data_IF_660172287063
#
_entry.id   IF_660172287063
#
_cell.length_a   1.000
_cell.length_b   1.000
_cell.length_c   1.000
_cell.angle_alpha   90.00
_cell.angle_beta   90.00
_cell.angle_gamma   90.00
#
_symmetry.space_group_name_H-M   'P 1'
#
loop_
_entity.id
_entity.type
_entity.pdbx_description
1 polymer ?
#
# COMPACT_ATOMS: atom_id res chain seq x y z
N UNK A 1 18.62 30.12 -12.66
CA UNK A 1 19.29 30.39 -11.21
C UNK A 1 18.78 31.86 -10.49
N UNK A 2 18.12 31.63 -10.02
CA UNK A 2 17.32 32.30 -8.52
C UNK A 2 18.25 32.23 -7.17
N UNK A 3 19.34 32.92 -7.25
CA UNK A 3 20.04 32.21 -5.63
C UNK A 3 19.33 33.14 -5.15
N UNK A 4 19.06 32.67 -3.89
CA UNK A 4 17.74 33.54 -3.12
C UNK A 4 19.39 33.74 -2.09
N UNK A 5 19.73 35.06 -1.98
CA UNK A 5 20.45 35.61 -1.18
C UNK A 5 19.83 35.38 0.06
N UNK A 6 21.16 34.85 1.08
CA UNK A 6 20.26 34.49 1.80
C UNK A 6 20.60 35.81 2.76
N UNK A 7 19.50 35.69 3.60
CA UNK A 7 18.54 36.78 4.76
C UNK A 7 19.65 37.30 5.78
N UNK A 8 19.99 38.79 6.02
CA UNK A 8 20.70 39.11 6.95
C UNK A 8 20.92 37.91 8.52
N UNK A 9 20.28 37.54 8.51
CA UNK A 9 19.85 36.16 10.20
C UNK A 9 20.46 34.90 9.67
N UNK A 10 20.38 34.07 8.24
CA UNK A 10 20.51 33.01 7.60
C UNK A 10 21.48 32.16 8.45
N UNK A 11 22.66 32.69 8.57
CA UNK A 11 23.83 32.20 9.26
C UNK A 11 23.40 31.87 11.12
N UNK A 12 22.87 32.28 11.81
CA UNK A 12 21.86 31.99 13.10
C UNK A 12 20.81 31.57 12.99
N UNK A 13 19.35 31.59 12.33
CA UNK A 13 19.01 30.82 12.14
C UNK A 13 19.48 28.81 11.33
N UNK A 14 20.30 28.92 10.55
CA UNK A 14 21.29 27.60 10.42
C UNK A 14 21.90 27.10 11.35
N UNK A 15 22.53 28.12 12.40
CA UNK A 15 22.81 26.92 13.94
C UNK A 15 21.61 26.89 14.36
N UNK A 16 21.18 27.68 14.87
CA UNK A 16 19.98 26.90 15.71
C UNK A 16 18.84 25.92 15.38
N UNK A 17 18.93 25.94 13.87
CA UNK A 17 17.74 24.56 13.09
C UNK A 17 19.42 23.26 13.66
N UNK A 18 20.42 23.29 13.41
CA UNK A 18 21.32 22.35 13.66
C UNK A 18 21.45 21.96 15.09
N UNK A 19 21.15 22.90 15.83
CA UNK A 19 21.01 22.40 17.64
C UNK A 19 19.31 21.39 17.79
N UNK A 20 18.55 21.83 16.67
CA UNK A 20 17.18 21.65 17.04
C UNK A 20 17.14 20.39 16.92
N UNK A 21 17.97 19.60 15.60
CA UNK A 21 17.80 18.27 15.05
C UNK A 21 18.70 17.75 16.15
N UNK A 22 19.79 17.84 16.99
CA UNK A 22 20.41 16.94 17.99
C UNK A 22 20.01 17.08 19.36
N UNK A 23 18.79 17.72 19.22
CA UNK A 23 18.32 17.92 20.93
C UNK A 23 17.37 16.52 21.15
N UNK A 24 16.93 16.14 19.35
CA UNK A 24 15.22 15.27 19.66
C UNK A 24 15.80 13.91 20.00
N UNK A 25 15.91 13.87 21.89
CA UNK A 25 15.77 12.82 22.10
C UNK A 25 14.70 12.14 23.01
N UNK A 26 14.10 11.11 21.62
CA UNK A 26 13.32 9.79 21.85
C UNK A 26 11.73 10.71 22.27
N UNK A 27 10.80 12.11 22.44
CA UNK A 27 9.80 12.38 22.56
C UNK A 27 9.08 12.65 21.36
N UNK A 28 7.88 12.60 21.35
CA UNK A 28 7.17 12.61 19.71
C UNK A 28 6.84 13.85 19.52
N UNK A 29 7.37 14.82 20.30
CA UNK A 29 6.80 16.24 20.08
C UNK A 29 8.27 17.04 19.26
N UNK A 30 9.16 16.23 20.39
CA UNK A 30 10.89 16.83 19.70
C UNK A 30 11.15 16.06 18.25
N UNK A 31 10.62 15.10 17.77
CA UNK A 31 11.06 14.54 16.55
C UNK A 31 10.35 15.55 15.23
N UNK A 32 8.96 16.19 15.59
CA UNK A 32 8.16 16.82 14.87
C UNK A 32 8.96 18.41 14.47
N UNK A 33 9.80 18.87 15.61
CA UNK A 33 10.97 19.64 15.73
C UNK A 33 11.82 19.91 14.86
N UNK A 34 12.85 18.84 15.29
CA UNK A 34 13.51 18.00 14.65
C UNK A 34 13.39 18.24 13.04
N UNK A 35 12.19 17.66 12.72
CA UNK A 35 12.22 17.28 11.42
C UNK A 35 11.99 18.53 10.66
N UNK A 36 11.02 19.91 11.21
CA UNK A 36 10.94 20.92 10.80
C UNK A 36 12.55 21.86 10.42
N UNK A 37 13.23 21.45 11.64
CA UNK A 37 14.50 21.98 11.36
C UNK A 37 15.53 21.67 10.48
N UNK A 38 14.95 20.38 9.80
CA UNK A 38 16.20 19.56 9.11
C UNK A 38 15.23 19.86 7.29
N UNK A 39 13.93 20.27 7.24
CA UNK A 39 13.10 21.28 6.38
C UNK A 39 14.14 22.84 5.98
N UNK A 40 13.76 23.46 7.58
CA UNK A 40 14.57 25.06 7.29
C UNK A 40 16.34 24.68 6.77
N UNK A 41 16.67 24.03 7.42
CA UNK A 41 18.38 23.84 6.89
C UNK A 41 18.35 23.41 5.17
N UNK A 42 17.67 22.55 4.50
CA UNK A 42 17.75 22.60 3.30
C UNK A 42 17.29 23.94 2.35
N UNK A 43 15.97 24.93 3.10
CA UNK A 43 15.59 26.02 2.38
C UNK A 43 16.64 27.11 2.68
N UNK A 44 17.42 26.70 3.69
CA UNK A 44 18.80 27.29 3.68
C UNK A 44 20.25 27.00 2.84
N UNK A 45 20.18 25.83 2.36
CA UNK A 45 21.22 25.65 1.53
C UNK A 45 21.79 24.72 2.11
N UNK A 46 21.79 24.06 2.94
CA UNK A 46 22.56 23.50 3.85
C UNK A 46 22.55 21.85 3.36
N UNK A 47 23.41 21.50 2.19
CA UNK A 47 23.37 20.08 1.46
C UNK A 47 23.81 18.67 2.49
N UNK A 48 23.90 19.08 3.90
CA UNK A 48 24.62 18.29 4.90
C UNK A 48 22.94 17.65 5.48
N UNK A 49 22.03 18.24 5.19
CA UNK A 49 20.71 17.81 5.47
C UNK A 49 19.94 16.58 4.65
N UNK A 50 20.75 16.64 3.24
CA UNK A 50 20.11 15.91 2.47
C UNK A 50 19.98 14.13 2.94
N UNK A 51 21.29 13.66 3.77
CA UNK A 51 21.09 12.30 3.86
C UNK A 51 19.72 11.57 5.06
N UNK A 52 19.69 13.04 5.65
CA UNK A 52 18.59 12.63 6.77
C UNK A 52 16.95 13.09 6.25
N UNK A 53 17.26 13.63 5.19
CA UNK A 53 15.92 14.26 4.02
C UNK A 53 15.40 12.93 3.76
N UNK A 54 16.44 12.60 2.65
CA UNK A 54 16.20 11.02 1.63
C UNK A 54 15.99 9.97 2.79
N UNK A 55 16.39 10.06 3.70
CA UNK A 55 15.32 8.87 4.80
C UNK A 55 14.37 9.14 5.10
N UNK A 56 13.85 9.90 5.60
CA UNK A 56 12.10 10.89 6.04
C UNK A 56 11.61 11.16 4.87
N UNK A 57 12.13 10.68 3.70
CA UNK A 57 11.23 10.79 2.62
C UNK A 57 10.61 9.50 2.07
N UNK A 58 11.21 8.63 2.76
CA UNK A 58 10.62 6.64 2.80
C UNK A 58 9.02 6.53 4.02
N UNK A 59 9.48 8.15 4.85
CA UNK A 59 8.22 7.62 5.43
C UNK A 59 6.82 7.86 5.02
N UNK A 60 5.86 7.11 5.28
CA UNK A 60 4.39 7.79 4.58
C UNK A 60 3.76 8.80 5.03
N UNK A 61 4.40 9.97 6.17
CA UNK A 61 3.35 10.93 6.44
C UNK A 61 4.48 11.93 6.58
N UNK A 62 5.64 12.01 6.28
CA UNK A 62 6.41 12.97 6.52
C UNK A 62 7.28 13.18 5.02
N UNK A 63 7.06 12.28 4.21
CA UNK A 63 7.47 11.60 3.32
C UNK A 63 7.13 12.73 1.89
N UNK A 64 6.16 13.68 1.52
CA UNK A 64 6.02 14.66 0.47
C UNK A 64 7.02 15.72 0.78
N UNK A 65 6.76 16.16 2.39
CA UNK A 65 7.78 17.33 2.99
C UNK A 65 8.72 17.28 2.32
N UNK A 66 9.45 16.18 3.29
CA UNK A 66 10.94 15.88 2.53
C UNK A 66 11.37 15.87 1.38
N UNK A 67 10.29 14.81 0.52
CA UNK A 67 10.30 15.34 -0.76
C UNK A 67 10.53 16.57 -1.34
N UNK A 68 9.81 17.80 -1.40
CA UNK A 68 10.42 18.87 -1.58
C UNK A 68 11.09 20.23 -1.41
N UNK A 69 11.91 19.24 0.26
CA UNK A 69 12.89 19.68 0.40
C UNK A 69 14.28 19.32 -0.45
N UNK A 70 14.48 18.07 -0.63
CA UNK A 70 15.77 17.44 -1.34
C UNK A 70 15.51 18.38 -2.77
N UNK A 71 13.70 18.53 -3.42
CA UNK A 71 13.98 19.28 -4.59
C UNK A 71 14.20 20.34 -4.42
N UNK A 72 14.33 21.11 -3.92
CA UNK A 72 14.51 22.59 -3.57
C UNK A 72 16.23 22.92 -3.55
N UNK A 73 17.07 21.46 -2.58
CA UNK A 73 18.27 21.73 -2.77
C UNK A 73 18.79 21.07 -4.15
N UNK A 74 18.51 19.81 -4.54
CA UNK A 74 18.44 19.73 -6.67
C UNK A 74 18.64 20.96 -6.92
N UNK A 75 17.13 21.69 -6.94
CA UNK A 75 17.11 22.56 -7.82
C UNK A 75 18.42 23.85 -7.65
N UNK A 76 18.87 24.32 -6.41
CA UNK A 76 19.99 24.80 -6.37
C UNK A 76 21.45 24.71 -6.40
N UNK A 77 21.67 23.16 -6.25
CA UNK A 77 22.63 23.08 -6.30
C UNK A 77 23.15 21.59 -7.14
N UNK A 78 22.07 20.60 -7.73
CA UNK A 78 22.04 19.91 -8.56
C UNK A 78 22.20 18.80 -7.91
N UNK A 79 21.70 17.60 -8.65
CA UNK A 79 21.60 16.23 -8.00
C UNK A 79 22.76 15.58 -7.64
N UNK A 80 23.56 15.31 -8.77
CA UNK A 80 24.86 15.42 -8.15
C UNK A 80 25.87 15.87 -7.26
N UNK A 81 25.83 17.01 -7.06
CA UNK A 81 26.27 18.11 -5.73
C UNK A 81 26.24 17.14 -4.77
N UNK A 82 24.83 17.17 -4.36
CA UNK A 82 24.06 16.54 -3.10
C UNK A 82 24.07 15.03 -3.01
N UNK A 83 24.59 14.33 -3.54
CA UNK A 83 23.98 13.30 -3.77
C UNK A 83 25.30 12.12 -4.41
N UNK A 84 26.35 13.07 -5.19
CA UNK A 84 27.77 12.28 -5.46
C UNK A 84 27.36 11.37 -6.54
N UNK A 85 26.14 11.30 -7.40
CA UNK A 85 26.07 10.28 -8.18
C UNK A 85 24.67 10.85 -9.37
N UNK A 86 24.55 10.50 -10.54
CA UNK A 86 23.51 10.38 -11.35
C UNK A 86 22.67 9.78 -10.63
N UNK A 87 21.13 10.06 -11.40
CA UNK A 87 19.92 9.42 -10.76
C UNK A 87 20.15 7.79 -11.43
N UNK A 88 20.54 7.22 -12.18
CA UNK A 88 20.78 6.03 -12.23
C UNK A 88 21.60 4.78 -11.53
N UNK A 89 22.73 5.98 -11.56
CA UNK A 89 23.72 5.68 -10.47
C UNK A 89 23.16 4.99 -8.87
N UNK A 90 22.40 6.50 -8.23
CA UNK A 90 21.74 6.38 -7.10
C UNK A 90 20.55 5.30 -7.04
N UNK A 91 19.73 5.01 -8.10
CA UNK A 91 18.48 3.88 -8.33
C UNK A 91 19.47 2.04 -8.45
N UNK A 92 20.19 2.22 -8.63
CA UNK A 92 20.75 1.35 -8.65
C UNK A 92 22.20 0.45 -8.07
N UNK A 93 22.54 1.64 -7.51
CA UNK A 93 24.00 1.73 -6.43
C UNK A 93 23.71 2.53 -5.33
N UNK A 94 22.64 3.12 -5.24
CA UNK A 94 22.59 3.80 -3.83
C UNK A 94 22.86 2.46 -2.42
N UNK A 95 23.49 3.56 -1.44
CA UNK A 95 23.81 2.61 -0.33
C UNK A 95 22.66 1.93 -0.05
N UNK A 96 21.70 3.34 0.45
CA UNK A 96 20.67 2.75 1.66
C UNK A 96 19.09 2.61 0.54
N UNK A 97 18.36 1.72 0.53
CA UNK A 97 17.48 1.63 -0.06
C UNK A 97 16.47 2.96 0.08
N UNK A 98 16.46 4.40 0.80
CA UNK A 98 15.96 5.42 0.40
C UNK A 98 17.19 6.11 -0.67
N UNK A 99 18.42 5.88 -0.54
CA UNK A 99 18.80 6.74 -1.80
C UNK A 99 18.50 6.16 -2.78
N UNK A 100 18.12 4.69 -3.11
CA UNK A 100 17.63 4.14 -4.45
C UNK A 100 16.37 4.33 -4.60
N UNK A 101 15.38 4.42 -3.71
CA UNK A 101 14.18 4.91 -4.19
C UNK A 101 14.46 6.74 -4.48
N UNK A 102 15.36 7.49 -4.08
CA UNK A 102 15.10 8.17 -4.66
C UNK A 102 15.63 8.62 -6.19
N UNK A 103 16.74 7.59 -6.38
CA UNK A 103 17.32 7.32 -7.77
C UNK A 103 16.25 7.10 -8.63
N UNK A 104 15.21 6.18 -8.42
CA UNK A 104 13.89 5.63 -9.11
C UNK A 104 13.07 7.14 -9.48
N UNK A 105 12.88 7.72 -8.09
CA UNK A 105 12.29 9.25 -8.67
C UNK A 105 13.09 10.41 -9.45
N UNK A 106 13.95 10.42 -9.33
CA UNK A 106 14.86 11.39 -10.04
C UNK A 106 15.24 10.84 -11.60
N UNK A 107 15.36 9.25 -11.64
CA UNK A 107 15.33 8.61 -13.12
C UNK A 107 14.00 8.58 -13.94
N UNK A 108 12.88 8.28 -13.04
CA UNK A 108 11.95 8.96 -13.78
C UNK A 108 11.28 10.22 -14.35
N UNK A 109 11.98 11.57 -13.45
CA UNK A 109 11.37 12.72 -13.45
C UNK A 109 12.67 13.01 -15.05
N UNK A 110 13.72 12.10 -15.09
CA UNK A 110 14.71 12.88 -16.55
C UNK A 110 14.50 11.59 -17.63
N UNK A 111 13.25 10.91 -17.73
CA UNK A 111 13.04 9.84 -18.53
C UNK A 111 13.77 8.27 -18.62
N UNK A 112 14.61 8.45 -17.86
CA UNK A 112 15.77 7.49 -17.44
C UNK A 112 14.34 5.77 -17.15
N UNK A 113 14.72 4.57 -17.93
CA UNK A 113 14.42 3.45 -17.38
C UNK A 113 14.14 3.09 -16.01
N UNK A 114 13.20 3.15 -15.45
CA UNK A 114 13.11 2.42 -14.04
C UNK A 114 13.13 1.03 -13.86
N UNK A 115 12.54 0.16 -15.06
CA UNK A 115 12.33 -1.21 -15.38
C UNK A 115 13.30 -2.11 -14.26
N UNK A 116 14.61 -1.63 -14.43
CA UNK A 116 15.62 -2.27 -13.30
C UNK A 116 15.01 -2.24 -11.71
N UNK A 117 14.66 -1.64 -11.52
CA UNK A 117 14.55 -0.79 -9.84
C UNK A 117 13.71 -1.99 -9.52
N UNK A 118 12.68 -2.81 -10.06
CA UNK A 118 11.58 -3.85 -9.78
C UNK A 118 12.72 -5.01 -9.69
N UNK A 119 13.74 -5.37 -9.65
CA UNK A 119 14.51 -6.11 -8.80
C UNK A 119 15.33 -6.01 -8.01
N UNK A 120 14.93 -5.13 -7.57
CA UNK A 120 15.54 -4.42 -5.59
C UNK A 120 15.20 -5.80 -4.57
N UNK A 121 16.08 -5.38 -3.54
CA UNK A 121 15.72 -6.04 -2.38
C UNK A 121 14.48 -6.30 -1.63
N UNK A 122 14.61 -4.34 -1.70
CA UNK A 122 13.40 -3.61 -0.66
C UNK A 122 12.63 -3.40 -1.90
N UNK A 123 11.03 -3.78 -1.18
CA UNK A 123 9.95 -4.11 -1.65
C UNK A 123 9.55 -2.19 -1.54
N UNK A 124 9.46 -1.45 -0.95
CA UNK A 124 9.61 -0.20 -0.81
C UNK A 124 10.44 0.18 -2.47
N UNK A 125 11.34 -0.08 -2.97
CA UNK A 125 12.03 0.47 -3.87
C UNK A 125 11.60 -0.04 -5.44
N UNK A 126 11.27 -1.46 -5.40
CA UNK A 126 10.24 -1.89 -6.37
C UNK A 126 9.12 -1.71 -6.57
N UNK A 127 8.19 -1.35 -5.25
CA UNK A 127 7.11 -0.61 -5.69
C UNK A 127 6.83 0.84 -5.87
N UNK A 128 8.14 1.15 -6.15
CA UNK A 128 7.82 2.51 -6.40
C UNK A 128 8.17 2.67 -7.73
N UNK A 129 8.79 1.94 -8.26
CA UNK A 129 9.24 1.37 -10.10
C UNK A 129 7.48 0.84 -10.37
N UNK A 130 7.14 -0.13 -9.96
CA UNK A 130 6.00 -0.52 -10.51
C UNK A 130 4.78 0.49 -10.46
N UNK A 131 4.44 1.23 -9.15
CA UNK A 131 3.36 2.39 -9.37
C UNK A 131 3.99 3.42 -10.35
N UNK A 132 5.05 3.81 -10.65
CA UNK A 132 5.41 4.82 -11.61
C UNK A 132 5.48 4.12 -13.21
N UNK A 133 5.75 3.06 -13.33
CA UNK A 133 5.74 1.96 -14.72
C UNK A 133 4.77 1.47 -14.50
N UNK A 134 3.50 1.39 -13.92
CA UNK A 134 2.08 1.86 -14.05
C UNK A 134 1.14 2.95 -14.27
N UNK A 135 1.31 4.02 -13.48
CA UNK A 135 0.85 5.22 -13.62
C UNK A 135 0.94 6.08 -14.90
N UNK A 136 2.21 6.22 -15.28
CA UNK A 136 2.73 6.81 -16.54
C UNK A 136 2.45 6.22 -17.67
N UNK A 137 2.19 5.28 -18.00
CA UNK A 137 2.19 4.86 -19.18
C UNK A 137 0.73 5.10 -19.85
N UNK A 138 -0.09 5.97 -19.45
CA UNK A 138 -1.01 6.70 -19.96
C UNK A 138 -0.55 7.75 -21.08
N UNK A 139 0.76 7.77 -21.14
CA UNK A 139 1.27 9.22 -22.12
C UNK A 139 1.57 8.69 -23.19
N UNK A 140 1.96 7.41 -23.72
CA UNK A 140 2.29 6.93 -25.19
C UNK A 140 3.96 7.19 -25.56
N UNK A 141 4.54 7.97 -24.79
CA UNK A 141 5.87 8.17 -24.35
C UNK A 141 6.64 6.59 -24.32
N UNK A 142 6.64 5.70 -25.60
CA UNK A 142 7.81 4.61 -25.16
C UNK A 142 9.19 4.83 -25.41
N UNK A 143 9.78 4.41 -24.35
CA UNK A 143 10.72 3.92 -24.79
C UNK A 143 11.08 2.69 -25.50
N UNK A 144 11.54 2.26 -26.82
CA UNK A 144 11.21 1.09 -27.34
C UNK A 144 12.30 0.35 -26.87
N UNK A 145 11.59 -1.09 -26.17
CA UNK A 145 12.07 -1.96 -25.52
C UNK A 145 11.28 -2.16 -23.90
N UNK A 146 10.97 -1.62 -23.21
CA UNK A 146 10.66 -1.60 -22.36
C UNK A 146 9.68 -3.10 -22.00
N UNK A 147 8.56 -3.37 -22.62
CA UNK A 147 7.93 -4.82 -23.00
C UNK A 147 8.66 -5.76 -23.12
N UNK A 148 9.98 -5.69 -23.83
CA UNK A 148 11.17 -7.06 -23.99
C UNK A 148 11.87 -7.14 -22.91
N UNK A 149 12.01 -5.93 -22.14
CA UNK A 149 13.12 -5.96 -21.17
C UNK A 149 11.80 -6.63 -19.63
N UNK A 150 11.10 -5.83 -19.92
CA UNK A 150 9.90 -7.23 -18.36
C UNK A 150 9.57 -8.62 -18.70
N UNK A 151 9.18 -8.44 -20.39
CA UNK A 151 9.13 -9.91 -20.30
C UNK A 151 10.18 -10.72 -20.32
N UNK A 152 11.61 -10.13 -19.91
CA UNK A 152 12.70 -11.00 -19.86
C UNK A 152 12.97 -11.23 -18.24
N UNK A 153 12.49 -10.16 -17.54
CA UNK A 153 12.77 -10.08 -16.15
C UNK A 153 11.24 -11.18 -15.77
N UNK A 154 10.36 -11.30 -16.47
CA UNK A 154 9.35 -11.60 -15.89
C UNK A 154 9.48 -13.78 -15.93
N UNK A 155 10.43 -14.33 -17.20
CA UNK A 155 10.42 -15.40 -17.57
C UNK A 155 11.77 -15.68 -16.72
N UNK A 156 12.92 -14.68 -15.92
CA UNK A 156 13.56 -15.34 -15.24
C UNK A 156 13.71 -15.34 -13.88
N UNK A 157 13.68 -16.58 -12.78
CA UNK A 157 14.36 -16.53 -11.43
C UNK A 157 15.07 -15.47 -11.03
N UNK A 158 13.94 -14.61 -10.10
CA UNK A 158 15.16 -13.07 -9.48
C UNK A 158 13.71 -12.66 -8.88
N UNK A 159 14.24 -11.51 -7.92
CA UNK A 159 13.30 -10.75 -7.12
C UNK A 159 12.61 -9.95 -8.11
N UNK A 160 12.87 -9.35 -9.26
CA UNK A 160 11.85 -8.70 -10.27
C UNK A 160 11.08 -9.22 -10.71
N UNK A 161 11.13 -10.91 -10.84
CA UNK A 161 10.07 -11.64 -11.85
C UNK A 161 8.43 -11.42 -11.54
N UNK A 162 8.15 -11.58 -10.30
CA UNK A 162 6.72 -10.91 -9.89
C UNK A 162 6.20 -9.74 -9.87
N UNK A 163 7.47 -8.86 -9.74
CA UNK A 163 7.00 -7.18 -9.85
C UNK A 163 7.11 -7.20 -11.31
N UNK A 164 7.52 -7.85 -12.52
CA UNK A 164 7.36 -7.06 -13.69
C UNK A 164 6.29 -8.30 -14.34
N UNK A 165 6.18 -9.20 -13.50
CA UNK A 165 4.69 -9.94 -14.21
C UNK A 165 3.52 -9.32 -13.64
N UNK A 166 3.42 -8.47 -12.91
CA UNK A 166 2.33 -7.52 -12.52
C UNK A 166 2.73 -6.35 -13.05
N UNK A 167 3.31 -5.43 -13.57
CA UNK A 167 3.35 -4.67 -14.34
C UNK A 167 2.79 -5.02 -15.49
N UNK A 168 2.96 -6.39 -16.47
CA UNK A 168 2.36 -6.45 -17.60
C UNK A 168 1.37 -6.96 -17.56
N UNK A 169 0.62 -7.64 -16.32
CA UNK A 169 -0.82 -7.60 -16.30
C UNK A 169 -1.66 -6.41 -16.27
N UNK A 170 -1.11 -5.93 -15.55
CA UNK A 170 -1.94 -3.86 -15.67
C UNK A 170 -2.00 -3.74 -16.72
N UNK A 171 -1.04 -3.68 -17.74
CA UNK A 171 -0.88 -2.46 -18.44
C UNK A 171 -0.55 -2.94 -19.88
N UNK A 172 -0.14 -4.45 -20.63
CA UNK A 172 0.17 -4.87 -21.56
C UNK A 172 -1.06 -5.91 -21.60
N UNK A 173 -0.83 -6.24 -23.37
CA UNK A 173 -1.99 -7.26 -23.11
C UNK A 173 -1.00 -8.92 -23.50
N UNK A 174 -0.45 -9.24 -22.41
CA UNK A 174 0.68 -10.17 -22.02
C UNK A 174 -0.43 -11.43 -21.57
N UNK A 175 -0.15 -12.53 -21.75
CA UNK A 175 -0.86 -13.71 -21.23
C UNK A 175 -0.09 -13.90 -20.11
N UNK A 176 0.18 -12.88 -19.29
CA UNK A 176 0.48 -13.62 -17.47
C UNK A 176 0.33 -14.90 -16.92
N UNK A 177 -0.99 -15.09 -17.02
CA UNK A 177 -1.60 -16.37 -16.73
C UNK A 177 -1.02 -17.50 -17.19
N UNK A 178 -0.47 -17.52 -18.36
CA UNK A 178 0.18 -18.60 -18.69
C UNK A 178 1.41 -18.31 -18.56
N UNK A 179 2.20 -17.15 -18.66
CA UNK A 179 3.95 -17.20 -18.23
C UNK A 179 4.10 -17.80 -16.49
N UNK A 180 2.92 -17.39 -15.58
CA UNK A 180 2.87 -17.84 -14.06
C UNK A 180 2.51 -19.27 -14.01
N UNK A 181 1.34 -19.86 -14.81
CA UNK A 181 1.03 -21.57 -15.13
C UNK A 181 2.64 -22.02 -15.32
N UNK A 182 2.86 -21.77 -16.10
CA UNK A 182 4.56 -22.37 -16.68
C UNK A 182 5.87 -22.57 -15.40
N UNK A 183 5.97 -21.03 -15.14
CA UNK A 183 7.23 -21.06 -14.36
C UNK A 183 6.46 -21.71 -12.75
N UNK A 184 5.34 -21.89 -12.41
CA UNK A 184 4.88 -22.98 -11.23
C UNK A 184 4.34 -21.22 -10.07
N UNK A 185 2.63 -21.58 -10.20
CA UNK A 185 2.80 -20.39 -9.47
C UNK A 185 3.02 -20.33 -7.92
N UNK A 186 3.85 -19.26 -7.36
CA UNK A 186 3.95 -19.56 -5.93
C UNK A 186 3.29 -18.10 -5.37
N UNK A 187 2.20 -18.77 -4.80
CA UNK A 187 1.25 -17.81 -4.32
C UNK A 187 1.69 -17.10 -2.78
N UNK A 188 1.73 -16.40 -2.09
CA UNK A 188 1.87 -16.05 -0.77
C UNK A 188 1.11 -17.20 0.12
N UNK A 189 1.30 -17.56 0.77
CA UNK A 189 1.37 -18.74 1.72
C UNK A 189 0.25 -18.38 2.94
N UNK A 190 -0.80 -18.34 3.08
CA UNK A 190 -1.42 -18.32 4.43
C UNK A 190 -2.16 -19.47 5.13
N UNK A 191 -1.56 -20.00 6.00
CA UNK A 191 -2.53 -21.40 6.31
C UNK A 191 -4.22 -20.88 6.62
N UNK A 192 -4.54 -21.71 6.55
CA UNK A 192 -6.36 -22.38 6.79
C UNK A 192 -7.20 -21.01 6.43
N UNK A 193 -6.66 -20.45 5.64
CA UNK A 193 -7.15 -19.47 4.52
C UNK A 193 -7.95 -19.95 3.31
N UNK A 194 -9.55 -19.97 3.25
CA UNK A 194 -9.94 -20.62 1.90
C UNK A 194 -10.08 -19.55 0.63
N UNK A 195 -9.97 -20.17 -0.35
CA UNK A 195 -9.92 -19.42 -1.64
C UNK A 195 -10.78 -18.63 -1.45
N UNK A 196 -12.53 -18.45 -1.37
CA UNK A 196 -13.41 -17.41 -1.63
C UNK A 196 -12.78 -16.14 -0.33
N UNK A 197 -12.46 -16.66 0.91
CA UNK A 197 -12.19 -15.59 1.43
C UNK A 197 -10.53 -14.80 0.91
N UNK A 198 -9.44 -15.87 0.68
CA UNK A 198 -7.99 -14.57 -0.06
C UNK A 198 -8.77 -13.94 -0.66
N UNK A 199 -9.79 -14.33 -2.20
CA UNK A 199 -10.24 -13.77 -3.32
C UNK A 199 -10.79 -11.88 -2.58
N UNK A 200 -11.81 -12.67 -1.78
CA UNK A 200 -12.27 -11.14 -1.50
C UNK A 200 -11.34 -10.45 -0.90
N UNK A 201 -10.16 -10.88 -0.26
CA UNK A 201 -9.41 -10.04 0.63
C UNK A 201 -8.35 -9.71 -0.67
N UNK A 202 -7.82 -10.51 -1.62
CA UNK A 202 -6.90 -9.98 -2.50
C UNK A 202 -8.37 -8.70 -3.18
N UNK A 203 -8.72 -8.79 -3.59
CA UNK A 203 -9.93 -7.70 -4.80
C UNK A 203 -9.76 -6.10 -3.71
N UNK A 204 -9.95 -6.08 -2.61
CA UNK A 204 -10.33 -5.23 -1.86
C UNK A 204 -8.78 -4.39 -1.46
N UNK A 205 -7.81 -5.13 -0.78
CA UNK A 205 -6.77 -4.98 -0.54
C UNK A 205 -5.56 -4.96 -0.76
N UNK A 206 -5.35 -5.80 -2.12
CA UNK A 206 -4.22 -6.07 -3.44
C UNK A 206 -3.78 -5.04 -3.63
N UNK A 207 -4.35 -3.80 -4.18
CA UNK A 207 -4.26 -2.72 -4.82
C UNK A 207 -2.57 -1.88 -3.53
N UNK A 208 -2.69 -2.48 -2.17
CA UNK A 208 -1.97 -2.34 -1.15
C UNK A 208 -1.00 -1.01 -0.99
N UNK A 209 -0.10 -1.06 -0.03
CA UNK A 209 0.23 0.03 0.22
C UNK A 209 1.94 -0.39 -0.27
N UNK A 210 2.46 0.44 0.21
CA UNK A 210 4.61 0.54 -0.16
C UNK A 210 4.79 -0.86 0.09
N UNK A 211 4.61 -1.27 1.47
CA UNK A 211 4.99 -2.63 1.56
C UNK A 211 4.21 -3.87 1.30
N UNK A 212 3.53 -3.88 0.50
CA UNK A 212 2.57 -5.38 -0.06
C UNK A 212 3.47 -6.16 -1.01
N UNK A 213 3.41 -7.23 -0.76
CA UNK A 213 4.06 -8.33 -1.20
C UNK A 213 3.78 -8.70 -2.88
N UNK A 214 4.66 -8.50 -3.94
CA UNK A 214 4.02 -8.40 -5.28
C UNK A 214 3.03 -9.47 -5.45
N UNK A 215 3.45 -10.64 -5.11
CA UNK A 215 2.69 -11.68 -5.36
C UNK A 215 1.20 -11.46 -5.28
N UNK A 216 0.57 -10.33 -3.49
CA UNK A 216 -0.72 -9.96 -3.98
C UNK A 216 -1.07 -9.53 -4.83
N UNK A 217 -0.69 -8.60 -5.61
CA UNK A 217 -0.60 -7.72 -6.43
C UNK A 217 -0.51 -8.31 -7.79
N UNK A 218 -0.24 -8.88 -7.83
CA UNK A 218 0.01 -9.75 -9.17
C UNK A 218 -1.43 -10.89 -8.96
N UNK A 219 -1.54 -11.82 -8.18
CA UNK A 219 -2.80 -12.36 -8.15
C UNK A 219 -3.92 -11.33 -7.80
N UNK A 220 -4.18 -10.49 -7.80
CA UNK A 220 -5.27 -9.25 -8.10
C UNK A 220 -5.48 -8.89 -9.59
N UNK A 221 -3.97 -8.82 -10.27
CA UNK A 221 -3.85 -8.54 -11.73
C UNK A 221 -4.26 -9.90 -12.15
N UNK A 222 -4.15 -11.16 -11.94
CA UNK A 222 -4.94 -11.80 -12.58
C UNK A 222 -6.19 -13.12 -12.51
N UNK A 223 -6.25 -11.89 -11.24
CA UNK A 223 -8.47 -12.13 -11.28
C UNK A 223 -9.52 -11.55 -12.56
N UNK A 224 -10.22 -12.30 -12.51
CA UNK A 224 -11.27 -12.08 -13.53
C UNK A 224 -12.10 -10.35 -12.58
N UNK A 225 -11.99 -9.78 -13.78
CA UNK A 225 -12.72 -8.24 -13.43
C UNK A 225 -14.15 -8.79 -12.83
N UNK A 226 -14.82 -8.40 -11.94
CA UNK A 226 -16.31 -8.27 -11.60
C UNK A 226 -16.53 -7.04 -11.65
N UNK A 227 -17.34 -6.89 -12.36
CA UNK A 227 -18.29 -5.49 -13.07
C UNK A 227 -19.22 -5.39 -11.56
N UNK A 228 -19.40 -4.27 -11.08
CA UNK A 228 -20.24 -3.33 -10.51
C UNK A 228 -20.62 -4.45 -9.03
N UNK A 229 -19.80 -4.75 -8.07
CA UNK A 229 -20.72 -5.44 -6.92
C UNK A 229 -21.50 -4.32 -6.04
N UNK A 230 -22.70 -4.95 -6.01
CA UNK A 230 -23.99 -4.92 -5.14
C UNK A 230 -23.42 -5.09 -3.65
N UNK A 231 -22.85 -4.42 -3.45
CA UNK A 231 -22.31 -5.07 -1.63
C UNK A 231 -23.62 -4.87 -0.56
N UNK A 232 -24.69 -3.90 -1.21
CA UNK A 232 -25.76 -3.83 -0.26
C UNK A 232 -26.68 -5.47 -0.64
N UNK A 233 -26.45 -6.03 -1.65
CA UNK A 233 -27.61 -7.39 -2.15
C UNK A 233 -26.87 -8.41 -1.08
N UNK A 234 -25.40 -8.49 -0.52
CA UNK A 234 -25.31 -9.44 0.62
C UNK A 234 -26.10 -8.97 1.98
N UNK A 235 -26.41 -7.72 2.07
CA UNK A 235 -26.85 -7.43 3.25
C UNK A 235 -28.35 -7.79 3.19
N UNK A 236 -29.40 -7.13 2.35
CA UNK A 236 -30.69 -7.18 1.33
C UNK A 236 -30.83 -9.08 1.52
N UNK A 237 -29.69 -10.13 1.43
CA UNK A 237 -29.66 -11.31 1.34
C UNK A 237 -30.10 -11.62 2.72
N UNK A 238 -28.63 -11.42 2.94
CA UNK A 238 -28.75 -11.81 4.72
C UNK A 238 -30.25 -11.18 5.68
N UNK A 239 -30.88 -10.08 5.33
CA UNK A 239 -31.50 -9.65 5.63
C UNK A 239 -33.41 -10.48 5.56
N UNK A 240 -32.88 -11.09 4.32
CA UNK A 240 -34.23 -11.90 3.85
C UNK A 240 -33.46 -13.07 4.06
N UNK A 241 -32.85 -14.02 4.68
CA UNK A 241 -32.67 -15.13 5.08
C UNK A 241 -32.92 -15.00 6.84
N UNK A 242 -32.68 -13.87 7.26
CA UNK A 242 -33.27 -14.17 8.65
C UNK A 242 -34.56 -13.70 8.97
N UNK A 243 -35.43 -13.04 7.73
CA UNK A 243 -36.79 -13.23 7.91
C UNK A 243 -37.54 -14.43 7.82
N UNK A 244 -36.72 -14.60 6.83
CA UNK A 244 -37.48 -16.23 6.18
C UNK A 244 -37.85 -17.27 7.43
N UNK A 245 -36.20 -17.24 8.42
CA UNK A 245 -35.88 -18.03 9.53
C UNK A 245 -37.00 -17.59 10.29
N UNK A 246 -37.92 -17.10 10.46
CA UNK A 246 -38.48 -16.32 12.06
C UNK A 246 -37.49 -14.92 12.71
N UNK A 247 -36.77 -14.66 12.25
CA UNK A 247 -35.69 -14.07 13.19
C UNK A 247 -36.24 -12.60 12.84
N UNK A 248 -36.44 -11.59 13.76
CA UNK A 248 -36.85 -10.09 13.19
C UNK A 248 -35.54 -9.33 13.40
N UNK A 249 -34.87 -8.80 11.87
CA UNK A 249 -33.51 -8.51 12.40
C UNK A 249 -34.27 -6.64 11.87
N UNK A 250 -33.64 -6.47 13.23
CA UNK A 250 -33.41 -4.43 12.81
C UNK A 250 -32.42 -3.84 11.88
N UNK A 251 -33.03 -2.84 12.04
CA UNK A 251 -32.51 -2.28 10.59
C UNK A 251 -30.63 -2.24 10.31
N UNK A 252 -30.19 -2.61 8.94
CA UNK A 252 -29.08 -2.48 9.05
C UNK A 252 -27.83 -1.95 8.99
N UNK A 253 -27.21 -1.29 10.13
CA UNK A 253 -26.54 -0.24 10.48
C UNK A 253 -25.01 -0.47 9.88
N UNK A 254 -24.72 0.73 8.70
CA UNK A 254 -23.42 0.50 8.44
C UNK A 254 -22.16 0.65 9.22
N UNK A 255 -20.45 0.16 9.43
CA UNK A 255 -19.29 0.36 10.49
C UNK A 255 -19.59 1.26 11.11
N UNK A 256 -19.66 2.31 10.11
CA UNK A 256 -18.92 3.76 10.33
C UNK A 256 -20.08 4.70 11.15
N UNK A 257 -21.48 4.27 11.09
CA UNK A 257 -22.29 4.67 11.90
C UNK A 257 -22.57 4.20 12.95
N UNK A 258 -22.46 2.80 13.28
CA UNK A 258 -22.09 1.89 14.57
C UNK A 258 -20.95 2.08 15.69
N UNK A 259 -20.27 2.62 14.99
CA UNK A 259 -18.88 3.09 15.42
C UNK A 259 -18.42 4.32 15.79
N UNK A 260 -19.82 5.54 15.17
CA UNK A 260 -20.17 6.63 15.56
C UNK A 260 -19.10 7.54 15.01
N UNK A 261 -18.22 7.00 14.25
CA UNK A 261 -17.12 7.56 13.14
C UNK A 261 -16.44 6.97 11.45
N UNK A 262 -16.00 7.22 11.05
CA UNK A 262 -15.26 6.78 9.45
C UNK A 262 -15.84 6.03 8.55
N UNK A 263 -15.67 5.04 8.42
CA UNK A 263 -15.87 3.68 7.43
C UNK A 263 -15.99 2.47 7.61
N UNK A 264 -16.22 1.40 6.90
CA UNK A 264 -15.75 0.23 7.00
C UNK A 264 -16.35 -0.95 5.79
N UNK A 265 -16.03 -2.34 6.05
CA UNK A 265 -17.01 -2.81 5.22
C UNK A 265 -17.67 -4.08 5.54
N UNK A 266 -18.55 -3.46 6.56
CA UNK A 266 -19.49 -4.40 6.72
C UNK A 266 -20.67 -4.00 7.14
N UNK A 267 -22.03 -4.33 7.61
CA UNK A 267 -23.16 -3.44 8.35
C UNK A 267 -23.53 -5.16 9.74
N UNK A 268 -23.60 -4.30 10.81
CA UNK A 268 -24.20 -4.57 11.61
C UNK A 268 -25.64 -4.64 11.45
N UNK A 269 -26.36 -6.00 12.13
CA UNK A 269 -27.72 -5.92 11.93
C UNK A 269 -28.13 -6.29 13.55
N UNK A 270 -28.78 -5.73 14.22
CA UNK A 270 -28.92 -6.10 15.83
C UNK A 270 -30.75 -6.97 15.52
N UNK A 271 -30.10 -7.99 16.40
CA UNK A 271 -32.11 -8.82 16.51
C UNK A 271 -31.66 -9.92 17.48
N UNK A 272 -32.98 -9.80 18.55
CA UNK A 272 -33.27 -10.28 19.68
C UNK A 272 -32.24 -11.43 20.17
N UNK A 273 -31.64 -12.02 19.25
CA UNK A 273 -30.98 -13.37 19.27
C UNK A 273 -29.61 -12.92 19.80
N UNK A 274 -29.41 -11.80 18.97
CA UNK A 274 -27.75 -11.17 19.16
C UNK A 274 -27.35 -10.78 17.89
N UNK A 275 -26.67 -9.91 17.72
CA UNK A 275 -25.89 -9.21 16.96
C UNK A 275 -25.50 -9.84 15.57
N UNK A 276 -25.50 -9.81 14.37
CA UNK A 276 -24.77 -10.34 13.17
C UNK A 276 -23.84 -9.16 12.27
N UNK A 277 -22.84 -9.40 11.78
CA UNK A 277 -21.88 -8.67 11.05
C UNK A 277 -21.90 -9.11 9.75
N UNK A 278 -22.33 -8.62 8.96
CA UNK A 278 -22.35 -9.16 7.18
C UNK A 278 -21.11 -7.89 6.84
N UNK A 279 -20.37 -9.03 6.22
CA UNK A 279 -19.37 -8.15 5.17
C UNK A 279 -19.81 -7.92 3.90
N UNK A 280 -19.38 -6.46 3.53
CA UNK A 280 -19.36 -6.06 2.06
C UNK A 280 -18.35 -6.65 0.83
N UNK A 281 -17.41 -7.08 1.32
CA UNK A 281 -16.52 -8.19 0.70
C UNK A 281 -17.10 -9.35 0.13
N UNK A 282 -18.50 -9.73 0.99
CA UNK A 282 -18.84 -11.32 0.07
C UNK A 282 -19.99 -12.01 0.95
N UNK A 283 -20.34 -12.99 0.82
CA UNK A 283 -21.05 -13.20 1.63
C UNK A 283 -20.70 -13.89 2.70
N UNK A 284 -19.96 -12.94 3.70
CA UNK A 284 -19.21 -13.56 4.98
C UNK A 284 -20.42 -12.86 5.94
N UNK A 285 -20.20 -13.68 6.70
CA UNK A 285 -20.72 -12.80 8.31
C UNK A 285 -19.93 -13.73 9.58
N UNK A 286 -20.48 -13.11 10.78
CA UNK A 286 -19.78 -12.87 12.34
C UNK A 286 -21.15 -12.82 13.12
N UNK A 287 -21.07 -14.20 14.21
CA UNK A 287 -22.34 -14.10 14.77
C UNK A 287 -21.43 -14.79 16.25
N UNK A 288 -22.16 -14.18 17.67
CA UNK A 288 -21.61 -14.85 18.46
C UNK A 288 -22.65 -15.92 18.64
N UNK A 289 -24.19 -16.11 18.34
CA UNK A 289 -25.05 -17.02 17.83
C UNK A 289 -24.94 -18.10 17.01
N UNK A 290 -25.53 -19.72 17.80
CA UNK A 290 -25.08 -20.32 16.62
C UNK A 290 -26.13 -21.01 15.85
N UNK A 291 -27.68 -20.62 16.64
CA UNK A 291 -28.87 -20.41 16.14
C UNK A 291 -28.93 -19.68 14.95
N UNK A 292 -28.40 -18.29 15.02
CA UNK A 292 -28.59 -17.47 13.70
C UNK A 292 -27.30 -18.07 12.70
N UNK A 293 -26.07 -18.83 13.07
CA UNK A 293 -25.43 -19.45 12.17
C UNK A 293 -25.92 -19.78 10.99
N UNK A 294 -26.94 -21.01 11.95
CA UNK A 294 -27.05 -22.10 11.46
C UNK A 294 -28.04 -21.76 10.08
N UNK A 295 -29.09 -21.00 10.35
CA UNK A 295 -29.68 -20.13 9.49
C UNK A 295 -28.93 -19.47 8.43
N UNK A 296 -28.11 -19.09 8.66
CA UNK A 296 -27.53 -18.03 7.28
C UNK A 296 -26.50 -18.97 6.36
N UNK A 297 -25.70 -20.11 6.95
CA UNK A 297 -25.55 -20.47 6.25
C UNK A 297 -26.14 -21.88 5.43
N UNK A 298 -27.35 -22.25 6.21
CA UNK A 298 -27.95 -22.71 5.40
C UNK A 298 -29.10 -22.41 3.90
N UNK A 299 -29.56 -21.57 4.31
CA UNK A 299 -30.97 -20.72 3.82
C UNK A 299 -29.86 -19.50 2.89
N UNK A 300 -28.87 -18.85 3.46
CA UNK A 300 -28.07 -17.75 2.83
C UNK A 300 -27.05 -18.28 1.71
N UNK A 301 -26.62 -19.14 1.86
CA UNK A 301 -24.84 -19.33 1.36
C UNK A 301 -24.15 -18.77 2.16
N UNK A 302 -24.03 -17.79 3.20
CA UNK A 302 -23.63 -17.03 3.75
C UNK A 302 -21.82 -18.64 4.23
N UNK A 303 -21.14 -17.81 4.35
CA UNK A 303 -19.54 -18.61 5.23
C UNK A 303 -19.66 -18.09 6.36
N UNK A 304 -20.03 -18.57 7.40
CA UNK A 304 -19.71 -18.43 8.59
C UNK A 304 -17.93 -17.86 9.22
N UNK A 305 -17.49 -17.15 9.74
CA UNK A 305 -16.51 -16.45 10.00
C UNK A 305 -16.39 -16.88 11.50
N UNK A 306 -16.07 -18.08 11.63
CA UNK A 306 -15.62 -18.74 13.55
C UNK A 306 -14.49 -18.14 13.95
N UNK A 307 -14.00 -18.01 14.66
CA UNK A 307 -12.96 -17.55 15.54
C UNK A 307 -11.61 -18.33 15.27
N UNK A 308 -11.48 -19.69 14.82
CA UNK A 308 -10.71 -20.19 14.29
C UNK A 308 -9.85 -19.69 13.14
N UNK A 309 -10.88 -19.46 11.95
CA UNK A 309 -10.67 -18.11 10.55
C UNK A 309 -10.58 -17.37 10.74
N UNK A 310 -11.01 -16.43 11.73
CA UNK A 310 -11.28 -14.81 12.03
C UNK A 310 -9.94 -15.10 12.84
N UNK A 311 -8.85 -15.64 13.63
CA UNK A 311 -8.02 -15.03 13.78
C UNK A 311 -6.36 -16.06 12.75
N UNK A 312 -6.91 -15.98 11.59
CA UNK A 312 -5.93 -16.24 10.63
C UNK A 312 -5.14 -15.00 10.08
N UNK A 313 -4.04 -14.97 10.43
CA UNK A 313 -2.91 -13.86 10.05
C UNK A 313 -2.95 -13.99 8.28
N UNK A 314 -2.92 -12.66 7.83
CA UNK A 314 -2.80 -12.46 6.47
C UNK A 314 -1.74 -12.09 6.46
N UNK A 315 -0.51 -12.42 6.28
CA UNK A 315 1.10 -11.52 6.00
C UNK A 315 0.88 -10.81 4.55
N UNK A 316 1.96 -10.26 4.57
CA UNK A 316 2.30 -9.47 3.21
C UNK A 316 1.40 -8.73 2.24
N UNK A 317 0.43 -8.69 2.45
CA UNK A 317 -0.85 -7.55 2.30
C UNK A 317 -0.88 -6.27 3.42
N UNK A 318 -0.05 -5.32 3.12
CA UNK A 318 -0.27 -4.40 3.86
C UNK A 318 -1.42 -3.29 3.89
N UNK A 319 -1.88 -2.90 4.58
CA UNK A 319 -3.31 -2.46 4.84
C UNK A 319 -2.90 -1.24 6.12
N UNK A 320 -3.34 -0.46 5.91
CA UNK A 320 -3.37 0.55 7.05
C UNK A 320 -4.52 0.24 8.05
N UNK A 321 -3.96 0.39 9.38
CA UNK A 321 -4.87 0.35 10.38
C UNK A 321 -4.97 1.12 12.17
N UNK A 322 -5.71 1.81 12.07
CA UNK A 322 -4.97 2.69 13.18
C UNK A 322 -3.64 3.50 13.54
N UNK A 323 -2.66 3.58 12.88
CA UNK A 323 -1.56 4.19 12.91
C UNK A 323 -0.55 3.13 12.35
N UNK A 324 -0.69 1.38 12.02
CA UNK A 324 0.27 0.84 11.85
C UNK A 324 -0.54 -0.65 10.54
N UNK A 325 0.69 -0.72 10.47
CA UNK A 325 0.57 -1.21 8.77
C UNK A 325 1.21 -2.94 8.50
N UNK A 326 1.14 -3.28 10.03
CA UNK A 326 1.36 -4.59 10.17
C UNK A 326 0.08 -5.81 9.56
N UNK A 327 0.52 -7.27 10.24
CA UNK A 327 -0.42 -8.06 9.59
C UNK A 327 -1.85 -7.76 10.05
N UNK A 328 -3.13 -8.26 9.44
CA UNK A 328 -4.34 -8.10 9.92
C UNK A 328 -4.79 -9.68 9.93
N UNK A 329 -5.26 -10.01 10.84
CA UNK A 329 -6.09 -10.67 10.83
C UNK A 329 -7.85 -11.02 9.61
N UNK A 330 -8.17 -12.23 9.69
CA UNK A 330 -9.02 -12.26 8.70
C UNK A 330 -10.43 -11.42 8.98
N UNK A 331 -10.56 -11.58 10.93
CA UNK A 331 -11.51 -10.76 10.69
C UNK A 331 -11.94 -9.08 10.72
N UNK A 332 -10.48 -8.35 11.08
CA UNK A 332 -9.64 -7.45 10.68
C UNK A 332 -9.97 -6.76 9.79
N UNK A 333 -9.79 -8.03 8.40
CA UNK A 333 -9.97 -7.55 7.19
C UNK A 333 -11.69 -7.44 6.59
N UNK A 334 -12.03 -8.46 6.85
CA UNK A 334 -13.78 -8.59 6.39
C UNK A 334 -14.02 -8.04 7.24
N UNK A 335 -14.46 -7.26 8.26
CA UNK A 335 -15.09 -6.66 9.03
C UNK A 335 -14.08 -5.50 9.71
N UNK A 336 -13.29 -4.79 8.46
CA UNK A 336 -12.93 -3.85 8.73
C UNK A 336 -14.03 -2.62 9.55
N UNK A 337 -12.84 -1.44 10.26
CA UNK A 337 -13.80 -0.22 10.60
C UNK A 337 -12.41 0.20 10.62
N UNK A 338 -12.59 1.99 9.95
CA UNK A 338 -11.40 2.89 10.67
C UNK A 338 -12.12 4.28 10.76
N UNK A 339 -11.87 5.38 11.39
CA UNK A 339 -12.04 6.54 12.04
C UNK A 339 -11.92 7.41 11.18
#
# INVERSE_FOLDING_TARGET
MLTVSPGKHSGEVLAWAKLQESGADGSDVLSTLGFAALIVRAELGDTSAAPALVERATDPWEGVRAEHAIDALITSYGADVVFGGSPNVLMLSGETPALRLLGVRLSDRVGIDVSPALADESTMVARAAFDLLTARYRDGRFATGVVAGLTAMATRAGPGQVWAMAVLARRFPVDVRKMWNELGPRPVEVAGLPTDVRDALIREYAPGQRGTDARWILEAALQPSIEDRDDEASVRAAMKALKASGVEPGEPVPAGVDEGSGGGTYFRIHTAEGDVMISTLGPFFRTQRDSIADLLTSSGGFRRIDDRLAEVVVDGLCVYFFGDRGPLCVRDLLFYWQD
#
